data_IF_907373080398
#
_entry.id   IF_907373080398
#
_cell.length_a   1.000
_cell.length_b   1.000
_cell.length_c   1.000
_cell.angle_alpha   90.00
_cell.angle_beta   90.00
_cell.angle_gamma   90.00
#
_symmetry.space_group_name_H-M   'P 1'
#
loop_
_entity.id
_entity.type
_entity.pdbx_description
1 polymer ?
#
# COMPACT_ATOMS: atom_id res chain seq x y z
N UNK A 1 -17.03 -3.48 23.68
CA UNK A 1 -16.57 -2.88 23.36
C UNK A 1 -16.01 -2.00 21.94
N UNK A 2 -16.35 -0.67 22.57
CA UNK A 2 -16.76 0.63 21.19
C UNK A 2 -15.55 0.92 20.45
N UNK A 3 -14.75 0.76 20.86
CA UNK A 3 -12.92 1.08 20.19
C UNK A 3 -12.12 -0.32 19.65
N UNK A 4 -12.63 -1.02 19.45
CA UNK A 4 -11.71 -2.18 18.78
C UNK A 4 -11.76 -2.10 17.68
N UNK A 5 -10.70 -1.68 16.97
CA UNK A 5 -10.30 -1.70 15.32
C UNK A 5 -10.82 -3.52 14.80
N UNK A 6 -10.53 -3.99 15.03
CA UNK A 6 -10.69 -5.47 14.42
C UNK A 6 -12.36 -5.80 14.36
N UNK A 7 -13.32 -5.00 15.31
CA UNK A 7 -14.58 -5.13 14.96
C UNK A 7 -15.06 -4.35 13.77
N UNK A 8 -14.46 -3.31 14.00
CA UNK A 8 -14.82 -2.14 12.81
C UNK A 8 -14.34 -2.54 11.76
N UNK A 9 -13.20 -3.30 11.09
CA UNK A 9 -12.79 -3.92 10.01
C UNK A 9 -13.88 -5.07 9.88
N UNK A 10 -13.77 -5.87 10.47
CA UNK A 10 -14.59 -7.21 10.20
C UNK A 10 -16.16 -6.48 10.12
N UNK A 11 -17.07 -5.65 10.75
CA UNK A 11 -17.71 -5.26 10.12
C UNK A 11 -17.99 -4.23 9.00
N UNK A 12 -16.64 -4.06 8.90
CA UNK A 12 -16.78 -3.05 7.45
C UNK A 12 -16.38 -3.75 6.13
N UNK A 13 -15.97 -5.14 6.37
CA UNK A 13 -16.28 -6.12 5.55
C UNK A 13 -17.26 -6.94 5.54
N UNK A 14 -18.17 -6.97 6.33
CA UNK A 14 -19.99 -7.78 5.71
C UNK A 14 -20.34 -7.05 5.34
N UNK A 15 -20.21 -5.38 5.06
CA UNK A 15 -20.29 -4.47 4.48
C UNK A 15 -20.57 -4.36 3.17
N UNK A 16 -18.93 -4.60 2.87
CA UNK A 16 -18.40 -4.74 1.63
C UNK A 16 -19.44 -5.61 1.01
N UNK A 17 -19.19 -7.28 1.70
CA UNK A 17 -19.57 -8.07 1.05
C UNK A 17 -21.41 -8.08 0.85
N UNK A 18 -21.83 -7.00 1.02
CA UNK A 18 -23.46 -6.88 1.87
C UNK A 18 -23.49 -5.88 0.34
N UNK A 19 -23.09 -5.16 0.10
CA UNK A 19 -22.69 -3.79 -1.42
C UNK A 19 -23.18 -2.63 -0.45
N UNK A 20 -23.43 -2.65 1.10
CA UNK A 20 -23.50 -1.26 2.04
C UNK A 20 -22.32 -0.73 1.72
N UNK A 21 -22.13 0.12 0.50
CA UNK A 21 -20.57 0.64 0.59
C UNK A 21 -20.31 1.76 1.11
N UNK A 22 -21.34 2.96 1.56
CA UNK A 22 -21.32 4.09 2.20
C UNK A 22 -21.02 3.69 3.72
N UNK A 23 -21.55 2.49 4.25
CA UNK A 23 -21.32 2.43 5.78
C UNK A 23 -19.93 1.61 5.82
N UNK A 24 -19.72 0.74 4.82
CA UNK A 24 -18.92 -0.26 4.94
C UNK A 24 -17.26 1.33 4.84
N UNK A 25 -17.16 2.02 4.16
CA UNK A 25 -16.41 2.99 3.80
C UNK A 25 -16.53 3.85 5.06
N UNK A 26 -17.48 4.15 5.79
CA UNK A 26 -17.67 4.83 7.16
C UNK A 26 -16.62 4.38 8.23
N UNK A 27 -17.11 2.33 8.40
CA UNK A 27 -16.52 1.82 9.29
C UNK A 27 -14.78 1.90 8.93
N UNK A 28 -14.42 1.82 7.72
CA UNK A 28 -13.12 2.00 7.39
C UNK A 28 -11.83 3.08 7.90
N UNK A 29 -12.84 4.18 7.25
CA UNK A 29 -12.69 5.70 7.50
C UNK A 29 -12.17 6.00 9.20
N UNK A 30 -13.04 5.16 10.15
CA UNK A 30 -12.58 5.23 11.08
C UNK A 30 -11.63 4.38 12.33
N UNK A 31 -11.30 3.43 11.57
CA UNK A 31 -10.52 2.39 11.43
C UNK A 31 -8.73 3.30 11.30
N UNK A 32 -9.02 3.42 9.82
CA UNK A 32 -7.98 4.28 9.11
C UNK A 32 -7.69 5.21 9.89
N UNK A 33 -8.17 6.30 10.84
CA UNK A 33 -7.93 7.18 11.67
C UNK A 33 -7.48 7.35 12.37
N UNK A 34 -6.95 5.87 12.99
CA UNK A 34 -6.32 5.23 14.41
C UNK A 34 -5.34 4.35 14.69
N UNK A 35 -5.63 3.77 13.20
CA UNK A 35 -4.26 2.90 12.71
C UNK A 35 -4.14 2.45 10.98
N UNK A 36 -3.40 1.10 10.69
CA UNK A 36 -3.12 0.75 9.36
C UNK A 36 -4.09 -0.35 9.00
N UNK A 37 -4.78 -0.18 9.91
CA UNK A 37 -5.83 -1.74 8.81
C UNK A 37 -5.31 -2.35 8.80
N UNK A 38 -5.77 -3.74 7.63
CA UNK A 38 -5.71 -5.37 8.24
C UNK A 38 -4.57 -5.48 6.60
N UNK A 39 -4.11 -6.21 6.80
CA UNK A 39 -3.07 -6.46 5.13
C UNK A 39 -3.79 -7.53 4.90
N UNK A 40 -3.27 -7.68 3.39
CA UNK A 40 -3.76 -8.80 2.41
C UNK A 40 -3.75 -10.42 2.97
N UNK A 41 -2.89 -10.62 3.78
CA UNK A 41 -3.08 -12.02 4.65
C UNK A 41 -4.03 -12.24 5.41
N UNK A 42 -4.36 -11.06 6.09
CA UNK A 42 -5.21 -11.23 7.25
C UNK A 42 -6.63 -11.12 6.82
N UNK A 43 -6.77 -10.40 5.98
CA UNK A 43 -8.28 -10.37 5.22
C UNK A 43 -8.47 -11.06 4.22
N UNK A 44 -7.65 -11.93 3.71
CA UNK A 44 -8.16 -13.11 2.75
C UNK A 44 -8.26 -14.48 3.37
N UNK A 45 -7.74 -14.60 4.62
CA UNK A 45 -7.91 -15.37 5.52
C UNK A 45 -9.24 -15.48 6.48
N UNK A 46 -10.06 -14.70 6.03
CA UNK A 46 -11.69 -14.63 6.55
C UNK A 46 -12.12 -14.77 5.79
N UNK A 47 -11.87 -15.23 4.19
CA UNK A 47 -12.62 -15.59 2.85
C UNK A 47 -12.67 -16.99 2.97
N UNK A 48 -13.53 -18.00 2.78
CA UNK A 48 -13.25 -19.24 2.22
C UNK A 48 -13.45 -19.73 0.90
N UNK A 49 -12.84 -18.54 0.26
CA UNK A 49 -12.26 -18.87 -1.45
C UNK A 49 -12.25 -17.18 -1.52
N UNK A 50 -11.04 -17.36 -2.16
CA UNK A 50 -10.42 -15.99 -2.89
C UNK A 50 -11.12 -15.75 -4.31
N UNK A 51 -11.73 -16.39 -4.87
CA UNK A 51 -12.65 -15.74 -5.86
C UNK A 51 -14.18 -14.95 -5.44
N UNK A 52 -14.19 -15.29 -4.18
CA UNK A 52 -15.85 -14.80 -3.15
C UNK A 52 -15.40 -13.22 -3.27
N UNK A 53 -14.02 -12.91 -2.87
CA UNK A 53 -13.74 -11.58 -2.53
C UNK A 53 -13.33 -10.60 -4.20
N UNK A 54 -13.08 -11.48 -4.63
CA UNK A 54 -12.67 -11.47 -6.30
C UNK A 54 -14.26 -10.76 -7.29
N UNK A 55 -15.16 -11.31 -6.68
CA UNK A 55 -16.13 -10.88 -7.26
C UNK A 55 -17.19 -9.47 -6.33
N UNK A 56 -16.73 -9.35 -5.08
CA UNK A 56 -17.10 -8.23 -4.44
C UNK A 56 -16.74 -6.94 -4.99
N UNK A 57 -15.03 -7.26 -5.51
CA UNK A 57 -14.26 -6.35 -5.38
C UNK A 57 -14.52 -5.61 -6.95
N UNK A 58 -15.38 -7.12 -7.97
CA UNK A 58 -15.49 -6.25 -9.16
C UNK A 58 -16.99 -5.73 -9.12
N UNK A 59 -17.62 -5.79 -8.34
CA UNK A 59 -19.35 -5.48 -7.58
C UNK A 59 -18.82 -4.18 -7.41
N UNK A 60 -18.16 -3.54 -6.53
CA UNK A 60 -17.45 -1.91 -6.22
C UNK A 60 -16.70 -1.60 -7.34
N UNK A 61 -16.26 -1.81 -8.34
CA UNK A 61 -15.26 -1.34 -9.30
C UNK A 61 -16.57 -1.26 -10.55
N UNK A 62 -17.18 -2.11 -10.43
CA UNK A 62 -18.56 -1.81 -11.58
C UNK A 62 -19.19 -0.25 -10.52
N UNK A 63 -19.84 -0.46 -9.63
CA UNK A 63 -20.53 0.74 -8.70
C UNK A 63 -20.21 2.38 -8.64
N UNK A 64 -18.77 1.83 -8.60
CA UNK A 64 -18.17 3.33 -8.92
C UNK A 64 -17.76 3.86 -10.32
N UNK A 65 -18.19 2.90 -11.31
CA UNK A 65 -18.36 3.91 -12.68
C UNK A 65 -19.58 4.28 -12.54
N UNK A 66 -20.64 3.50 -11.90
CA UNK A 66 -22.20 4.07 -12.45
C UNK A 66 -22.09 5.11 -11.65
N UNK A 67 -21.42 5.54 -10.40
CA UNK A 67 -21.66 6.43 -9.46
C UNK A 67 -20.40 7.18 -9.25
N UNK A 68 -19.87 7.89 -10.44
CA UNK A 68 -18.06 8.70 -10.19
C UNK A 68 -18.16 9.62 -9.21
N UNK A 69 -19.61 10.44 -8.51
CA UNK A 69 -19.24 11.26 -7.74
C UNK A 69 -19.47 10.77 -5.88
N UNK A 70 -20.09 9.04 -5.82
CA UNK A 70 -20.31 8.73 -4.66
C UNK A 70 -18.22 8.64 -4.13
N UNK A 71 -17.97 9.59 -3.25
CA UNK A 71 -16.79 9.24 -2.79
C UNK A 71 -16.26 8.38 -1.99
N UNK A 72 -17.58 7.81 -1.08
CA UNK A 72 -17.46 6.76 -0.19
C UNK A 72 -16.99 5.73 -0.86
N UNK A 73 -17.53 5.32 -2.16
CA UNK A 73 -17.49 4.06 -2.10
C UNK A 73 -16.09 4.00 -3.26
N UNK A 74 -15.71 5.50 -3.83
CA UNK A 74 -13.81 5.51 -4.43
C UNK A 74 -13.16 5.33 -3.23
N UNK A 75 -13.23 5.65 -1.97
CA UNK A 75 -12.48 5.25 -0.89
C UNK A 75 -12.61 3.88 -0.33
N UNK A 76 -14.00 3.49 -0.17
CA UNK A 76 -13.78 1.96 -0.08
C UNK A 76 -12.74 1.14 -1.32
N UNK A 77 -12.88 1.76 -2.18
CA UNK A 77 -12.29 0.90 -3.59
C UNK A 77 -10.82 0.93 -3.15
N UNK A 78 -10.34 2.67 -3.09
CA UNK A 78 -8.91 2.82 -3.22
C UNK A 78 -8.37 2.04 -1.44
N UNK A 79 -9.03 1.79 -0.44
CA UNK A 79 -8.94 0.67 0.56
C UNK A 79 -8.82 -0.31 0.21
N UNK A 80 -9.43 -1.17 -0.61
CA UNK A 80 -9.24 -2.80 -0.88
C UNK A 80 -7.87 -2.86 -1.89
N UNK A 81 -7.89 -1.73 -3.12
CA UNK A 81 -6.60 -1.88 -3.59
C UNK A 81 -5.25 -1.46 -3.00
N UNK A 82 -5.20 -0.73 -1.99
CA UNK A 82 -4.17 -1.03 -0.94
C UNK A 82 -4.03 -2.07 -0.59
N UNK A 83 -4.64 -2.97 0.09
CA UNK A 83 -4.93 -3.61 1.00
C UNK A 83 -4.16 -5.02 -0.12
N UNK A 84 -4.79 -4.56 -1.48
CA UNK A 84 -4.00 -5.66 -2.17
C UNK A 84 -2.57 -5.56 -3.13
N UNK A 85 -1.96 -4.28 -2.80
CA UNK A 85 -0.86 -3.84 -3.01
C UNK A 85 -0.92 -3.16 -4.44
N UNK A 86 -1.84 -3.08 -5.06
CA UNK A 86 -2.56 -2.07 -6.24
C UNK A 86 -1.93 -0.67 -5.79
N UNK A 87 -1.13 -0.10 -5.49
CA UNK A 87 -1.15 1.22 -5.23
C UNK A 87 -1.32 2.33 -5.85
N UNK A 88 -1.20 2.23 -6.92
CA UNK A 88 -1.07 3.42 -8.07
C UNK A 88 -2.82 3.21 -8.49
N UNK A 89 -3.26 2.61 -8.32
CA UNK A 89 -4.82 2.46 -8.88
C UNK A 89 -5.55 3.47 -7.62
N UNK A 90 -4.65 2.75 -6.35
CA UNK A 90 -5.70 3.20 -5.50
C UNK A 90 -5.25 5.09 -4.87
N UNK A 91 -4.52 4.97 -5.34
CA UNK A 91 -3.88 7.02 -5.75
C UNK A 91 -5.00 7.43 -6.81
N UNK A 92 -5.60 6.70 -7.94
CA UNK A 92 -6.10 7.89 -8.60
C UNK A 92 -7.51 7.46 -8.33
N UNK A 93 -7.94 6.46 -7.32
CA UNK A 93 -9.36 6.39 -6.71
C UNK A 93 -8.97 7.46 -4.88
N UNK A 94 -8.24 7.72 -4.37
CA UNK A 94 -8.08 8.92 -3.48
C UNK A 94 -8.33 10.13 -3.94
N UNK A 95 -7.55 10.36 -5.27
CA UNK A 95 -7.05 11.57 -5.84
C UNK A 95 -9.06 12.44 -5.95
N UNK A 96 -9.73 11.03 -6.73
CA UNK A 96 -11.54 11.25 -6.57
C UNK A 96 -11.88 11.67 -5.29
N UNK A 97 -11.20 10.71 -4.40
CA UNK A 97 -12.00 11.00 -2.89
C UNK A 97 -11.73 12.36 -2.33
N UNK A 98 -10.71 12.92 -3.05
CA UNK A 98 -10.20 14.41 -2.53
C UNK A 98 -10.87 15.42 -3.07
N UNK A 99 -10.81 15.14 -4.54
CA UNK A 99 -10.98 16.17 -5.10
C UNK A 99 -13.25 16.50 -4.72
N UNK A 100 -13.98 15.08 -4.12
CA UNK A 100 -15.54 15.39 -4.00
C UNK A 100 -16.03 15.86 -2.57
N UNK A 101 -14.81 15.12 -1.41
CA UNK A 101 -14.62 15.35 0.00
C UNK A 101 -13.38 16.23 0.15
N UNK A 102 -12.94 17.72 -0.20
CA UNK A 102 -11.66 18.15 0.09
C UNK A 102 -11.65 17.82 1.93
N UNK A 103 -12.26 18.27 2.69
CA UNK A 103 -12.17 17.69 3.78
C UNK A 103 -11.50 16.41 4.73
N UNK A 104 -12.34 15.36 4.25
CA UNK A 104 -11.49 14.04 4.51
C UNK A 104 -10.27 14.11 3.91
N UNK A 105 -9.24 14.05 6.13
CA UNK A 105 -8.22 14.10 5.88
C UNK A 105 -7.46 13.01 6.07
N UNK A 106 -8.60 11.73 6.53
CA UNK A 106 -7.91 10.46 6.15
C UNK A 106 -7.63 10.00 4.95
N UNK A 107 -8.51 10.27 3.72
CA UNK A 107 -7.88 10.26 1.97
C UNK A 107 -6.86 11.09 1.99
N UNK A 108 -6.85 12.44 2.41
CA UNK A 108 -5.74 13.15 2.20
C UNK A 108 -4.40 12.55 2.96
N UNK A 109 -4.66 12.17 3.76
CA UNK A 109 -3.29 11.39 4.21
C UNK A 109 -2.46 10.29 3.80
N UNK A 110 -3.94 9.48 3.34
CA UNK A 110 -3.23 8.16 2.78
C UNK A 110 -2.96 8.41 1.28
N UNK A 111 -3.39 9.44 0.61
CA UNK A 111 -2.88 9.92 -0.83
C UNK A 111 -1.48 10.19 -0.63
N UNK A 112 -1.31 11.25 0.35
CA UNK A 112 0.53 11.17 0.76
C UNK A 112 0.76 10.17 1.12
N UNK A 113 0.24 9.41 1.06
CA UNK A 113 1.64 8.29 1.73
C UNK A 113 1.90 7.31 0.84
N UNK A 114 1.25 7.43 -0.27
CA UNK A 114 0.99 6.53 -1.54
C UNK A 114 1.42 6.89 -2.52
N UNK A 115 1.46 8.38 -2.76
CA UNK A 115 1.91 8.94 -3.92
C UNK A 115 3.23 8.92 -4.00
N UNK A 116 3.53 8.99 -5.73
CA UNK A 116 5.23 8.90 -5.52
C UNK A 116 5.71 10.57 -5.32
N UNK A 117 6.98 10.13 -4.77
CA UNK A 117 7.70 11.46 -4.57
C UNK A 117 7.27 12.49 -5.79
N UNK A 118 7.35 12.18 -7.19
CA UNK A 118 7.37 13.00 -8.14
C UNK A 118 6.47 13.61 -8.64
N UNK A 119 5.04 13.58 -7.60
CA UNK A 119 3.89 14.42 -7.92
C UNK A 119 3.72 15.23 -6.87
N UNK A 120 4.49 15.40 -5.48
CA UNK A 120 4.36 15.85 -4.60
C UNK A 120 5.22 17.38 -4.69
N UNK A 121 5.93 17.77 -5.66
CA UNK A 121 6.35 18.97 -6.06
C UNK A 121 6.11 20.30 -6.08
N UNK A 122 4.44 20.53 -5.51
CA UNK A 122 3.77 21.95 -5.82
C UNK A 122 3.62 22.57 -4.68
N UNK A 123 4.72 23.12 -4.25
CA UNK A 123 4.45 24.28 -3.44
C UNK A 123 5.01 24.11 -1.87
N UNK A 124 6.32 23.77 -1.88
CA UNK A 124 7.54 24.43 -0.82
C UNK A 124 8.68 24.69 -1.24
N UNK A 125 9.42 25.81 -1.28
CA UNK A 125 9.91 26.46 -1.60
C UNK A 125 11.77 26.05 -0.91
N UNK A 126 12.61 25.25 -0.88
CA UNK A 126 13.21 24.71 0.09
C UNK A 126 14.39 24.32 -1.17
N UNK A 127 15.73 24.89 -1.50
CA UNK A 127 16.67 25.13 -1.79
C UNK A 127 16.89 24.03 -2.03
N UNK A 128 17.20 23.12 -3.69
CA UNK A 128 17.69 21.96 -3.74
C UNK A 128 19.36 21.91 -3.91
N UNK A 129 20.27 20.99 -4.11
CA UNK A 129 21.34 20.82 -4.25
C UNK A 129 21.78 20.29 -6.12
N UNK A 130 22.01 20.95 -6.36
CA UNK A 130 22.53 20.34 -7.67
C UNK A 130 21.71 19.34 -8.54
N UNK A 131 21.04 18.98 -9.56
CA UNK A 131 20.73 17.81 -10.23
C UNK A 131 22.22 17.31 -11.19
N UNK A 132 21.69 15.78 -10.91
CA UNK A 132 22.04 14.85 -11.16
C UNK A 132 21.21 15.01 -12.63
N UNK A 133 21.86 14.78 -14.13
CA UNK A 133 20.99 14.63 -15.31
C UNK A 133 20.00 13.29 -15.04
N UNK A 134 18.82 13.49 -15.63
CA UNK A 134 18.14 12.52 -16.42
C UNK A 134 19.11 11.15 -16.78
N UNK A 135 19.02 10.31 -16.49
CA UNK A 135 20.06 9.19 -17.71
C UNK A 135 18.58 8.74 -18.05
N UNK A 136 18.50 8.56 -19.51
CA UNK A 136 18.18 7.86 -20.30
C UNK A 136 17.58 6.39 -19.98
N UNK A 137 16.46 5.73 -20.57
CA UNK A 137 16.52 4.52 -20.47
C UNK A 137 17.45 3.53 -20.61
N UNK A 138 18.47 3.01 -19.81
CA UNK A 138 19.37 1.94 -19.44
C UNK A 138 18.92 0.69 -19.84
N UNK A 139 19.67 0.06 -20.79
CA UNK A 139 19.99 -1.03 -21.22
C UNK A 139 19.83 -1.76 -20.23
N UNK A 140 19.19 -3.48 -19.83
CA UNK A 140 19.27 -4.33 -18.94
C UNK A 140 19.91 -4.59 -18.25
N UNK A 141 20.02 -3.90 -16.94
CA UNK A 141 21.67 -3.90 -15.94
C UNK A 141 21.88 -5.52 -16.20
N UNK A 142 23.41 -6.01 -16.54
CA UNK A 142 23.65 -7.45 -16.97
C UNK A 142 23.96 -7.69 -15.21
N UNK A 143 23.37 -9.22 -15.25
CA UNK A 143 23.35 -9.65 -14.02
C UNK A 143 24.27 -9.50 -12.87
N UNK A 144 25.29 -9.80 -13.48
CA UNK A 144 27.16 -9.20 -12.44
C UNK A 144 26.90 -7.77 -12.24
N UNK A 145 26.01 -6.43 -12.35
CA UNK A 145 26.54 -5.29 -12.26
C UNK A 145 25.35 -5.47 -10.81
N UNK A 146 24.60 -6.13 -10.77
CA UNK A 146 23.77 -6.74 -8.69
C UNK A 146 24.30 -7.33 -8.20
N UNK A 147 25.70 -8.03 -8.36
CA UNK A 147 26.13 -8.94 -7.69
C UNK A 147 27.19 -7.89 -6.54
N UNK A 148 26.88 -8.21 -4.59
CA UNK A 148 27.10 -7.17 -4.18
C UNK A 148 26.18 -7.26 -2.17
N UNK A 149 26.82 -6.63 -2.04
CA UNK A 149 26.27 -6.68 -0.17
C UNK A 149 25.14 -5.26 -0.61
N UNK A 150 24.41 -5.29 0.20
CA UNK A 150 23.53 -4.32 0.49
C UNK A 150 23.00 -4.10 1.55
N UNK A 151 23.22 -2.53 1.84
CA UNK A 151 23.12 -3.03 3.87
C UNK A 151 21.80 -1.30 3.85
N UNK A 152 20.58 -1.87 4.73
CA UNK A 152 19.67 -0.77 5.19
C UNK A 152 19.78 -0.58 6.92
N UNK A 153 20.08 0.39 7.14
CA UNK A 153 19.98 0.44 9.07
C UNK A 153 18.93 1.17 8.95
N UNK A 154 17.98 0.67 10.21
CA UNK A 154 16.31 0.71 10.13
C UNK A 154 17.07 1.46 11.85
N UNK A 155 17.96 1.80 11.94
CA UNK A 155 18.07 2.30 13.78
C UNK A 155 17.52 1.65 14.69
N UNK A 156 16.56 1.67 15.68
CA UNK A 156 16.21 0.58 16.57
C UNK A 156 15.20 -0.34 16.06
N UNK A 157 14.96 -0.48 14.86
CA UNK A 157 14.31 -1.26 14.55
C UNK A 157 15.06 -2.58 13.68
N UNK A 158 16.20 -2.35 13.58
CA UNK A 158 17.62 -3.33 13.33
C UNK A 158 18.05 -2.86 11.89
N UNK A 159 18.77 -3.76 11.63
CA UNK A 159 19.60 -3.68 10.39
C UNK A 159 19.36 -4.68 9.00
N UNK A 160 19.01 -4.62 8.03
CA UNK A 160 19.03 -5.61 6.66
C UNK A 160 19.88 -5.40 5.95
N UNK A 161 20.75 -6.71 5.86
CA UNK A 161 21.77 -7.19 4.98
C UNK A 161 21.26 -7.93 4.03
N UNK A 162 21.53 -7.16 2.69
CA UNK A 162 21.31 -8.31 1.08
C UNK A 162 22.65 -8.43 0.33
N UNK A 163 23.28 -9.92 0.25
CA UNK A 163 24.07 -10.46 -0.70
C UNK A 163 23.48 -10.86 -1.70
N UNK A 164 23.98 -10.47 -2.72
CA UNK A 164 24.09 -11.38 -3.89
C UNK A 164 25.34 -11.61 -4.85
N UNK A 165 25.21 -12.85 -5.03
CA UNK A 165 25.77 -13.82 -5.40
C UNK A 165 26.59 -14.13 -6.52
N UNK A 166 27.35 -14.04 -7.61
CA UNK A 166 27.57 -14.59 -8.75
C UNK A 166 26.97 -16.11 -9.00
N UNK A 167 26.04 -16.28 -10.10
CA UNK A 167 25.02 -17.40 -10.26
C UNK A 167 23.69 -17.68 -9.19
N UNK A 168 22.88 -16.64 -9.64
CA UNK A 168 21.66 -16.14 -8.99
C UNK A 168 21.30 -16.52 -7.30
N UNK A 169 22.64 -16.37 -6.93
CA UNK A 169 22.29 -16.92 -5.13
C UNK A 169 21.94 -15.85 -4.39
N UNK A 170 21.12 -15.66 -3.90
CA UNK A 170 21.12 -14.60 -2.26
C UNK A 170 21.38 -14.97 -1.27
N UNK A 171 21.75 -14.24 -0.39
CA UNK A 171 21.73 -14.23 1.32
C UNK A 171 20.96 -12.75 1.80
N UNK A 172 19.91 -12.97 2.79
CA UNK A 172 19.34 -12.04 3.31
C UNK A 172 19.00 -12.11 5.13
N UNK A 173 20.10 -11.14 5.25
CA UNK A 173 19.95 -11.25 6.56
C UNK A 173 18.93 -9.95 7.63
N UNK A 174 18.43 -10.07 8.77
CA UNK A 174 17.90 -9.39 9.46
C UNK A 174 18.43 -9.14 10.99
N UNK A 175 19.12 -8.40 11.66
CA UNK A 175 19.67 -8.23 13.02
C UNK A 175 18.68 -6.93 13.43
N UNK A 176 18.35 -7.58 14.40
CA UNK A 176 17.22 -6.49 15.74
C UNK A 176 17.81 -7.39 16.79
N UNK A 177 18.39 -6.50 18.03
CA UNK A 177 18.17 -6.60 19.57
C UNK A 177 19.25 -7.86 19.64
N UNK A 178 20.28 -7.61 18.96
CA UNK A 178 21.34 -9.18 19.20
C UNK A 178 21.09 -10.55 18.73
N UNK A 179 19.45 -10.32 17.80
CA UNK A 179 18.99 -11.27 17.12
C UNK A 179 19.76 -10.88 15.75
N UNK A 180 19.45 -12.47 15.03
CA UNK A 180 20.06 -12.44 13.96
C UNK A 180 19.23 -13.54 13.39
N UNK A 181 18.45 -13.24 11.94
CA UNK A 181 17.69 -13.86 11.33
C UNK A 181 18.55 -13.92 9.89
N UNK A 182 18.68 -15.23 9.41
CA UNK A 182 19.20 -15.17 7.69
C UNK A 182 18.29 -15.96 7.06
N UNK A 183 18.28 -15.78 5.78
CA UNK A 183 17.65 -16.74 4.73
C UNK A 183 18.39 -16.52 3.48
N UNK A 184 18.61 -17.66 2.81
CA UNK A 184 19.36 -17.82 1.43
C UNK A 184 18.50 -18.69 0.60
N UNK A 185 18.83 -18.10 -1.04
CA UNK A 185 17.95 -18.65 -2.02
C UNK A 185 18.47 -18.54 -3.39
N UNK A 186 17.67 -18.33 -4.02
CA UNK A 186 18.29 -18.48 -5.91
C UNK A 186 17.11 -17.46 -6.52
N UNK A 187 17.35 -16.05 -7.23
CA UNK A 187 17.12 -15.39 -8.08
C UNK A 187 16.86 -15.56 -9.64
N UNK A 188 15.83 -15.36 -10.31
CA UNK A 188 15.81 -15.67 -11.69
C UNK A 188 15.62 -14.17 -11.84
#
# INVERSE_FOLDING_TARGET
MPNDSVLHEFRALVLFAKGDYTEAAAAINAVLAVGPGWDWTTMISLYPDANIYTQQLRSLENYTKEHPDDAAAHFLLAYQYITCGHNETAVAELKKVVQLQPNDQVAARLLQMFQPEDESAGTATAQAPPAATPDEPGDPVAPEAIVGTWTADRGDQGKIELTLEKGNRFTWKYISQGKTQEFDGTYT
#
